data_IF_612603709697
#
_entry.id   IF_612603709697
#
_cell.length_a   1.000
_cell.length_b   1.000
_cell.length_c   1.000
_cell.angle_alpha   90.00
_cell.angle_beta   90.00
_cell.angle_gamma   90.00
#
_symmetry.space_group_name_H-M   'P 1'
#
loop_
_entity.id
_entity.type
_entity.pdbx_description
1 polymer ?
#
# COMPACT_ATOMS: atom_id res chain seq x y z
N UNK A 1 3.77 -3.93 22.28
CA UNK A 1 3.79 -2.79 21.24
C UNK A 1 4.63 -3.53 19.96
N UNK A 2 4.68 -4.29 19.23
CA UNK A 2 5.55 -4.89 18.58
C UNK A 2 6.02 -4.08 17.54
N UNK A 3 6.89 -3.14 17.54
CA UNK A 3 8.23 -2.50 16.84
C UNK A 3 8.75 -4.03 15.44
N UNK A 4 7.89 -3.54 14.35
CA UNK A 4 8.50 -4.52 13.24
C UNK A 4 9.49 -3.68 12.40
N UNK A 5 10.58 -3.88 12.94
CA UNK A 5 11.74 -3.30 11.96
C UNK A 5 11.73 -3.47 10.88
N UNK A 6 11.20 -3.64 9.60
CA UNK A 6 11.91 -3.61 8.28
C UNK A 6 13.19 -2.85 7.66
N UNK A 7 14.24 -3.47 8.41
CA UNK A 7 15.31 -2.39 7.10
C UNK A 7 14.74 -3.14 5.98
N UNK A 8 14.31 -2.37 4.74
CA UNK A 8 13.96 -2.60 3.99
C UNK A 8 15.60 -2.15 2.94
N UNK A 9 15.83 -3.36 2.81
CA UNK A 9 16.54 -2.41 1.10
C UNK A 9 15.71 -2.43 0.03
N UNK A 10 16.01 -1.29 -0.09
CA UNK A 10 15.61 0.07 -1.18
C UNK A 10 14.95 -0.80 -2.13
N UNK A 11 15.20 -1.77 -2.55
CA UNK A 11 14.64 -3.10 -3.77
C UNK A 11 13.73 -3.69 -3.38
N UNK A 12 13.04 -3.94 -2.04
CA UNK A 12 12.10 -4.85 -1.83
C UNK A 12 10.75 -3.75 -1.73
N UNK A 13 10.72 -2.47 -2.26
CA UNK A 13 9.45 -2.23 -2.03
C UNK A 13 8.73 -1.64 -3.14
N UNK A 14 9.89 -2.22 -4.64
CA UNK A 14 9.53 -1.45 -6.03
C UNK A 14 9.10 -2.90 -6.43
N UNK A 15 7.29 -2.45 -7.19
CA UNK A 15 6.61 -3.56 -7.99
C UNK A 15 7.06 -3.87 -9.07
N UNK A 16 7.35 -5.10 -9.51
CA UNK A 16 8.23 -5.34 -11.15
C UNK A 16 6.70 -6.50 -11.74
N UNK A 17 6.87 -6.37 -13.01
CA UNK A 17 5.78 -7.39 -14.06
C UNK A 17 4.69 -7.40 -13.40
N UNK A 18 4.07 -6.00 -13.10
CA UNK A 18 2.47 -6.04 -12.89
C UNK A 18 1.98 -6.06 -14.00
N UNK A 19 0.37 -6.50 -13.95
CA UNK A 19 -0.54 -6.39 -14.79
C UNK A 19 -1.20 -5.46 -14.66
N UNK A 20 -1.66 -4.67 -15.33
CA UNK A 20 -3.00 -3.33 -14.90
C UNK A 20 -4.11 -4.21 -15.14
N UNK A 21 -5.21 -3.87 -14.55
CA UNK A 21 -6.08 -3.79 -13.97
C UNK A 21 -7.05 -2.87 -13.77
N UNK A 22 -8.56 -2.70 -14.15
CA UNK A 22 -9.89 -2.49 -14.20
C UNK A 22 -9.43 -0.90 -14.84
N UNK A 23 -10.41 0.41 -14.28
CA UNK A 23 -9.99 1.09 -15.40
C UNK A 23 -9.09 2.31 -15.10
N UNK A 24 -8.28 3.02 -16.15
CA UNK A 24 -7.66 4.46 -16.00
C UNK A 24 -8.23 5.14 -15.36
N UNK A 25 -7.53 5.67 -14.14
CA UNK A 25 -8.44 7.02 -13.47
C UNK A 25 -7.72 8.05 -13.55
N UNK A 26 -6.20 8.35 -13.79
CA UNK A 26 -5.34 8.93 -13.99
C UNK A 26 -4.50 8.66 -14.68
N UNK A 27 -3.32 9.82 -15.19
CA UNK A 27 -2.10 9.76 -15.81
C UNK A 27 -1.04 10.63 -14.73
N UNK A 28 0.13 10.11 -15.04
CA UNK A 28 1.30 10.44 -14.15
C UNK A 28 2.38 10.33 -14.71
N UNK A 29 3.33 11.52 -15.25
CA UNK A 29 4.19 11.51 -16.10
C UNK A 29 4.48 10.92 -17.71
N UNK A 30 2.87 11.29 -17.92
CA UNK A 30 2.53 10.41 -19.10
C UNK A 30 2.06 8.98 -18.91
N UNK A 31 2.22 7.97 -17.91
CA UNK A 31 1.62 7.11 -17.67
C UNK A 31 0.63 6.97 -17.28
N UNK A 32 -0.44 5.77 -17.59
CA UNK A 32 -1.71 5.39 -17.30
C UNK A 32 -1.69 5.12 -15.78
N UNK A 33 -2.72 5.90 -14.79
CA UNK A 33 -3.11 5.03 -13.87
C UNK A 33 -4.05 4.42 -13.58
N UNK A 34 -3.78 2.66 -13.31
CA UNK A 34 -5.01 2.01 -13.12
C UNK A 34 -5.49 2.01 -11.73
N UNK A 35 -6.78 2.01 -11.62
CA UNK A 35 -7.27 1.63 -9.81
C UNK A 35 -6.34 0.40 -9.15
N UNK A 36 -6.49 -0.64 -10.08
CA UNK A 36 -6.01 -1.91 -9.56
C UNK A 36 -4.86 -2.44 -10.70
N UNK A 37 -3.78 -2.80 -9.72
CA UNK A 37 -2.68 -3.84 -10.30
C UNK A 37 -2.11 -5.39 -9.65
N UNK A 38 -1.85 -6.46 -11.09
CA UNK A 38 -2.16 -7.85 -10.28
C UNK A 38 -0.18 -8.15 -10.36
N UNK A 39 0.01 -8.54 -9.59
CA UNK A 39 1.51 -9.31 -9.43
C UNK A 39 1.24 -10.61 -10.58
N UNK A 40 2.80 -11.17 -10.79
CA UNK A 40 2.51 -12.86 -11.31
C UNK A 40 2.14 -13.97 -10.33
N UNK A 41 2.06 -13.30 -8.93
CA UNK A 41 1.44 -14.22 -8.19
C UNK A 41 -0.05 -13.98 -7.78
N UNK A 42 -0.65 -13.23 -8.43
CA UNK A 42 -2.06 -13.25 -8.08
C UNK A 42 -1.92 -12.17 -7.47
N UNK A 43 -1.29 -11.21 -6.32
CA UNK A 43 -1.25 -10.52 -5.37
C UNK A 43 -1.87 -9.30 -6.06
N UNK A 44 -3.15 -8.70 -5.41
CA UNK A 44 -3.85 -7.78 -5.92
C UNK A 44 -3.37 -6.39 -5.22
N UNK A 45 -3.40 -5.30 -5.89
CA UNK A 45 -2.69 -3.99 -5.63
C UNK A 45 -3.58 -2.74 -5.62
N UNK A 46 -4.07 -2.01 -5.22
CA UNK A 46 -4.99 -0.79 -5.40
C UNK A 46 -3.88 0.53 -5.24
N UNK A 47 -4.31 1.54 -6.27
CA UNK A 47 -3.86 2.75 -5.80
C UNK A 47 -3.69 3.59 -4.92
N UNK A 48 -3.07 3.91 -4.38
CA UNK A 48 -3.28 4.76 -3.46
C UNK A 48 -2.16 6.41 -3.14
N UNK A 49 -1.59 7.00 -4.27
CA UNK A 49 -1.54 7.63 -4.35
C UNK A 49 0.25 7.86 -5.40
N UNK A 50 0.55 8.92 -5.39
CA UNK A 50 1.84 9.23 -5.83
C UNK A 50 3.28 9.24 -4.48
N UNK A 51 4.66 9.03 -4.72
CA UNK A 51 5.58 9.46 -3.91
C UNK A 51 6.66 9.81 -5.24
N UNK A 52 7.48 11.04 -4.55
CA UNK A 52 8.50 12.03 -5.53
C UNK A 52 9.02 11.38 -5.07
N UNK A 53 10.77 11.21 -6.08
CA UNK A 53 12.40 10.87 -5.96
C UNK A 53 12.78 12.44 -5.38
N UNK A 54 13.15 12.00 -4.29
CA UNK A 54 14.01 13.16 -3.94
C UNK A 54 15.60 13.25 -4.68
N UNK A 55 16.07 14.08 -4.44
CA UNK A 55 16.99 15.25 -5.44
C UNK A 55 18.68 13.98 -5.53
N UNK A 56 18.37 13.04 -5.51
CA UNK A 56 19.44 12.12 -5.57
C UNK A 56 18.47 10.67 -6.49
N UNK A 57 17.31 11.10 -6.82
CA UNK A 57 16.51 9.46 -7.47
C UNK A 57 16.28 8.90 -6.76
N UNK A 58 16.19 8.85 -5.56
CA UNK A 58 15.16 7.72 -4.50
C UNK A 58 14.15 8.20 -3.93
N UNK A 59 13.40 7.16 -3.77
CA UNK A 59 12.26 7.13 -2.65
C UNK A 59 12.40 7.24 -1.51
N UNK A 60 11.65 8.09 -0.62
CA UNK A 60 11.85 8.03 0.60
C UNK A 60 11.10 6.52 1.67
N UNK A 61 11.58 5.19 1.79
CA UNK A 61 10.53 4.57 2.40
C UNK A 61 9.91 4.55 3.63
N UNK A 62 10.14 5.70 4.34
CA UNK A 62 9.72 6.13 5.64
C UNK A 62 8.31 6.94 5.28
N UNK A 63 7.99 7.60 4.36
CA UNK A 63 7.03 8.01 3.21
C UNK A 63 5.36 6.87 2.64
N UNK A 64 6.06 5.87 3.08
CA UNK A 64 5.38 4.60 2.96
C UNK A 64 4.64 4.12 3.64
N UNK A 65 2.91 3.45 3.99
CA UNK A 65 2.45 2.54 4.88
C UNK A 65 2.59 1.72 4.56
N UNK A 66 1.79 0.93 5.76
CA UNK A 66 2.11 -0.80 5.57
C UNK A 66 1.22 -1.01 4.43
N UNK A 67 2.14 -2.57 4.19
CA UNK A 67 1.66 -3.15 2.56
C UNK A 67 1.85 -2.09 1.40
N UNK A 68 2.58 -0.71 1.54
CA UNK A 68 2.61 0.45 0.35
C UNK A 68 3.83 -0.26 -0.68
N UNK A 69 3.86 0.01 -1.94
CA UNK A 69 4.21 -0.82 -2.85
C UNK A 69 4.68 0.49 -4.00
N UNK A 70 5.90 0.76 -4.77
CA UNK A 70 6.30 1.67 -5.44
C UNK A 70 5.91 0.61 -6.92
N UNK A 71 5.08 1.09 -8.32
CA UNK A 71 5.57 1.30 -8.91
C UNK A 71 6.19 2.21 -10.19
N UNK A 72 7.44 2.31 -10.68
CA UNK A 72 7.65 3.24 -11.33
C UNK A 72 6.78 4.20 -12.24
N UNK A 73 6.58 5.37 -12.13
CA UNK A 73 7.61 6.07 -12.01
C UNK A 73 7.39 6.54 -10.72
N UNK A 74 7.04 6.28 -9.15
CA UNK A 74 6.58 6.54 -7.87
C UNK A 74 4.87 6.33 -8.03
N UNK A 75 4.47 5.20 -8.54
CA UNK A 75 3.00 5.32 -8.44
C UNK A 75 3.07 4.61 -7.17
N UNK A 76 1.90 4.70 -5.78
CA UNK A 76 1.53 4.23 -4.48
C UNK A 76 0.69 2.90 -4.60
N UNK A 77 0.94 2.01 -4.37
CA UNK A 77 -0.37 0.82 -4.68
C UNK A 77 -0.20 -0.09 -3.15
N UNK A 78 -1.33 0.01 -2.77
CA UNK A 78 -1.87 -0.95 -1.58
C UNK A 78 -2.01 -2.47 -1.78
N UNK A 79 -1.09 -3.70 -1.08
CA UNK A 79 -1.58 -4.67 -1.57
C UNK A 79 -2.53 -4.93 -0.65
N UNK A 80 -3.69 -5.78 -1.36
CA UNK A 80 -5.09 -5.98 -0.80
C UNK A 80 -5.10 -7.01 0.03
N UNK A 81 -4.74 -7.44 1.34
CA UNK A 81 -4.85 -8.07 2.65
C UNK A 81 -6.02 -9.15 2.05
N UNK A 82 -5.99 -10.29 2.22
CA UNK A 82 -7.67 -10.76 1.85
C UNK A 82 -8.03 -10.90 3.77
N UNK A 83 -9.10 -10.00 3.64
CA UNK A 83 -9.38 -10.49 5.17
C UNK A 83 -9.64 -11.93 5.56
N UNK A 84 -8.79 -12.69 6.11
CA UNK A 84 -9.07 -13.88 6.73
C UNK A 84 -10.38 -14.01 7.59
N UNK A 85 -11.95 -14.46 6.56
CA UNK A 85 -13.15 -14.75 7.56
C UNK A 85 -12.84 -16.00 8.16
N UNK A 86 -12.97 -15.04 9.67
CA UNK A 86 -12.79 -16.38 10.96
C UNK A 86 -11.60 -15.60 12.38
N UNK A 87 -11.45 -14.54 12.06
CA UNK A 87 -10.64 -14.19 13.50
C UNK A 87 -10.65 -12.36 13.26
N UNK A 88 -11.97 -11.66 14.23
CA UNK A 88 -11.47 -10.03 14.50
C UNK A 88 -10.25 -9.86 15.07
N UNK A 89 -9.04 -9.61 14.87
CA UNK A 89 -7.77 -8.68 15.32
C UNK A 89 -8.76 -8.03 16.33
N UNK A 90 -9.07 -8.55 18.10
CA UNK A 90 -9.39 -7.92 18.95
C UNK A 90 -9.09 -6.08 19.36
N UNK A 91 -9.38 -5.04 18.40
CA UNK A 91 -9.01 -3.64 19.08
C UNK A 91 -10.42 -3.16 19.41
N UNK A 92 -10.69 -4.21 20.62
CA UNK A 92 -12.03 -3.38 21.15
C UNK A 92 -11.34 -2.17 22.13
N UNK A 93 -11.39 -0.90 21.76
CA UNK A 93 -11.44 0.08 23.05
C UNK A 93 -12.82 0.33 23.08
N UNK A 94 -13.27 -0.76 24.42
CA UNK A 94 -14.50 -0.64 24.76
C UNK A 94 -15.09 0.78 26.10
N UNK A 95 -15.95 1.97 25.37
CA UNK A 95 -15.81 3.07 25.87
C UNK A 95 -17.53 2.63 26.70
N UNK A 96 -17.39 2.18 27.38
CA UNK A 96 -18.37 1.82 28.43
C UNK A 96 -18.63 3.30 29.37
N UNK A 97 -19.56 4.53 28.94
CA UNK A 97 -20.12 5.39 30.28
C UNK A 97 -21.32 5.28 30.35
N UNK A 98 -21.84 4.01 31.17
CA UNK A 98 -22.98 4.04 31.46
C UNK A 98 -22.86 4.91 32.92
N UNK A 99 -23.86 5.65 33.35
CA UNK A 99 -24.66 6.15 34.51
C UNK A 99 -25.98 6.72 34.20
N UNK A 100 -27.02 6.06 34.08
CA UNK A 100 -28.26 6.57 34.10
C UNK A 100 -28.27 6.58 36.16
N UNK A 101 -28.67 7.73 36.29
CA UNK A 101 -29.21 7.64 38.06
C UNK A 101 -30.64 8.52 37.88
#
# INVERSE_FOLDING_TARGET
MVRVHFHAVDECLILHGVTAQGPVIGYYLGREIHDRVEDRWRRVYIYVGVIERQRLGRYDPARLGPFEFILEPGLVYRMQIPERKGRPLRNTVSWWSGSDV
#
